data_IF_654788687410
#
_entry.id   IF_654788687410
#
_cell.length_a   1.000
_cell.length_b   1.000
_cell.length_c   1.000
_cell.angle_alpha   90.00
_cell.angle_beta   90.00
_cell.angle_gamma   90.00
#
_symmetry.space_group_name_H-M   'P 1'
#
loop_
_entity.id
_entity.type
_entity.pdbx_description
1 polymer ?
#
# COMPACT_ATOMS: atom_id res chain seq x y z
N UNK A 1 23.94 34.19 21.00
CA UNK A 1 22.55 34.16 20.25
C UNK A 1 22.04 32.31 20.04
N UNK A 2 21.50 31.81 20.73
CA UNK A 2 20.86 30.59 21.20
C UNK A 2 20.07 30.08 19.77
N UNK A 3 20.55 29.61 18.90
CA UNK A 3 19.38 29.01 18.03
C UNK A 3 18.45 27.75 18.61
N UNK A 4 17.22 28.39 18.89
CA UNK A 4 16.47 27.10 19.55
C UNK A 4 16.53 25.51 18.79
N UNK A 5 16.84 24.97 19.36
CA UNK A 5 16.28 23.56 19.19
C UNK A 5 14.98 23.42 18.41
N UNK A 6 14.54 23.44 17.26
CA UNK A 6 13.10 22.55 17.08
C UNK A 6 12.76 21.56 17.51
N UNK A 7 12.47 21.00 18.57
CA UNK A 7 12.37 19.91 19.30
C UNK A 7 10.51 19.35 18.25
N UNK A 8 11.73 18.61 17.16
CA UNK A 8 9.95 17.77 16.09
C UNK A 8 10.52 15.83 16.62
N UNK A 9 9.96 16.04 18.01
CA UNK A 9 9.84 14.32 18.93
C UNK A 9 9.09 14.66 19.97
N UNK A 10 7.51 14.98 19.69
CA UNK A 10 6.68 14.55 20.99
C UNK A 10 6.61 13.07 20.92
N UNK A 11 6.42 12.67 21.66
CA UNK A 11 6.22 11.17 22.24
C UNK A 11 4.92 11.09 22.63
N UNK A 12 4.18 12.10 22.59
CA UNK A 12 2.72 12.03 22.61
C UNK A 12 2.02 12.28 21.46
N UNK A 13 1.94 11.96 20.26
CA UNK A 13 1.38 12.04 19.34
C UNK A 13 -0.13 11.22 19.24
N UNK A 14 -1.44 11.57 19.44
CA UNK A 14 -2.50 11.21 20.08
C UNK A 14 -2.73 10.55 19.26
N UNK A 15 -2.78 10.66 17.66
CA UNK A 15 -2.86 9.71 16.88
C UNK A 15 -1.93 8.40 16.70
N UNK A 16 -0.27 8.54 16.72
CA UNK A 16 -0.02 7.33 16.63
C UNK A 16 0.02 6.83 18.04
N UNK A 17 -1.02 7.39 19.57
CA UNK A 17 -1.34 5.96 20.84
C UNK A 17 -2.64 5.54 20.02
N UNK A 18 -3.29 6.29 19.61
CA UNK A 18 -4.55 5.41 19.23
C UNK A 18 -4.36 4.59 18.02
N UNK A 19 -3.56 4.77 16.91
CA UNK A 19 -3.33 3.87 15.84
C UNK A 19 -2.52 2.23 16.78
N UNK A 20 -1.62 2.83 17.73
CA UNK A 20 -0.91 1.97 17.92
C UNK A 20 -1.72 0.73 18.77
N UNK A 21 -2.81 1.32 19.57
CA UNK A 21 -3.49 0.44 20.09
C UNK A 21 -4.55 -0.54 18.87
N UNK A 22 -4.87 -0.32 18.08
CA UNK A 22 -5.32 -1.02 17.32
C UNK A 22 -4.97 -2.29 16.36
N UNK A 23 -5.75 -3.70 16.51
CA UNK A 23 -4.86 -4.79 15.68
C UNK A 23 -4.37 -4.73 14.81
N UNK A 24 -3.32 -5.71 14.52
CA UNK A 24 -2.87 -5.49 13.32
C UNK A 24 -3.35 -5.50 12.24
N UNK A 25 -4.04 -6.62 12.30
CA UNK A 25 -5.46 -6.78 10.53
C UNK A 25 -6.24 -5.20 10.84
N UNK A 26 -6.34 -4.46 11.61
CA UNK A 26 -7.39 -3.21 11.03
C UNK A 26 -6.24 -2.02 10.68
N UNK A 27 -5.05 -2.42 11.45
CA UNK A 27 -3.91 -1.23 10.83
C UNK A 27 -3.58 -1.45 9.15
N UNK A 28 -3.83 -3.19 8.78
CA UNK A 28 -3.18 -2.87 7.55
C UNK A 28 -3.85 -2.75 6.68
N UNK A 29 -5.41 -2.99 6.76
CA UNK A 29 -6.88 -2.67 6.39
C UNK A 29 -6.66 -1.18 6.74
N UNK A 30 -6.50 -0.47 6.61
CA UNK A 30 -6.82 1.21 7.32
C UNK A 30 -5.16 1.81 5.92
N UNK A 31 -4.41 1.13 6.31
CA UNK A 31 -3.14 1.60 4.94
C UNK A 31 -3.55 0.80 3.66
N UNK A 32 -3.99 0.06 3.57
CA UNK A 32 -4.98 -0.50 2.44
C UNK A 32 -5.66 0.15 1.73
N UNK A 33 -6.50 1.09 2.50
CA UNK A 33 -7.92 1.38 2.11
C UNK A 33 -7.03 2.81 1.89
N UNK A 34 -6.54 3.80 2.27
CA UNK A 34 -5.54 4.65 2.23
C UNK A 34 -5.09 4.42 0.58
N UNK A 35 -4.49 3.32 0.49
CA UNK A 35 -3.83 3.57 -0.82
C UNK A 35 -4.63 3.12 -2.16
N UNK A 36 -5.91 2.49 -1.67
CA UNK A 36 -6.88 2.18 -2.89
C UNK A 36 -7.34 3.28 -3.27
N UNK A 37 -7.77 4.76 -2.23
CA UNK A 37 -8.68 6.02 -2.19
C UNK A 37 -7.52 6.64 -3.23
N UNK A 38 -6.31 6.62 -2.34
CA UNK A 38 -5.09 7.53 -3.19
C UNK A 38 -5.02 7.11 -4.83
N UNK A 39 -4.54 5.56 -5.08
CA UNK A 39 -4.97 5.00 -6.72
C UNK A 39 -5.54 5.35 -7.33
N UNK A 40 -7.79 5.43 -6.44
CA UNK A 40 -8.62 5.57 -7.13
C UNK A 40 -8.30 6.64 -7.81
N UNK A 41 -8.28 8.04 -6.84
CA UNK A 41 -8.41 9.61 -7.20
C UNK A 41 -7.33 9.70 -7.54
N UNK A 42 -6.19 9.71 -8.02
CA UNK A 42 -4.69 9.85 -9.27
C UNK A 42 -5.27 9.29 -10.44
N UNK A 43 -5.54 7.63 -10.47
CA UNK A 43 -6.15 7.02 -11.60
C UNK A 43 -7.33 8.58 -12.36
N UNK A 44 -8.44 8.37 -11.82
CA UNK A 44 -9.59 8.88 -12.24
C UNK A 44 -9.34 10.53 -12.58
N UNK A 45 -8.08 11.24 -11.67
CA UNK A 45 -7.57 12.78 -12.11
C UNK A 45 -6.56 12.53 -13.50
N UNK A 46 -5.55 11.39 -13.71
CA UNK A 46 -5.13 11.23 -14.82
C UNK A 46 -6.05 10.77 -16.11
N UNK A 47 -7.27 9.91 -15.68
CA UNK A 47 -7.48 9.86 -16.89
C UNK A 47 -8.60 11.05 -17.89
N UNK A 48 -9.01 11.96 -16.67
CA UNK A 48 -9.35 13.14 -17.42
C UNK A 48 -7.99 13.68 -18.36
N UNK A 49 -7.06 14.00 -17.97
CA UNK A 49 -5.82 14.19 -18.92
C UNK A 49 -5.59 13.53 -19.69
N UNK A 50 -5.55 12.62 -19.87
CA UNK A 50 -4.94 11.43 -21.04
C UNK A 50 -5.85 10.03 -20.73
N UNK A 51 -6.84 9.59 -21.78
CA UNK A 51 -7.90 8.33 -21.67
C UNK A 51 -6.74 7.20 -22.32
N UNK A 52 -5.50 6.94 -21.79
CA UNK A 52 -4.75 6.14 -21.67
C UNK A 52 -5.05 5.36 -20.62
N UNK A 53 -5.38 4.32 -20.10
CA UNK A 53 -5.76 3.38 -18.66
C UNK A 53 -4.74 2.75 -18.32
N UNK A 54 -3.80 2.23 -19.60
CA UNK A 54 -2.68 1.58 -18.88
C UNK A 54 -1.73 1.67 -18.73
N UNK A 55 -1.67 3.25 -19.19
CA UNK A 55 -0.50 4.14 -18.61
C UNK A 55 -0.70 4.60 -17.43
N UNK A 56 -2.31 5.26 -17.22
CA UNK A 56 -2.14 6.13 -15.79
C UNK A 56 -2.66 5.35 -14.83
N UNK A 57 -2.89 3.97 -15.13
CA UNK A 57 -2.63 2.65 -14.14
C UNK A 57 -1.15 2.43 -13.33
N UNK A 58 -0.59 2.32 -13.93
CA UNK A 58 0.94 2.46 -13.76
C UNK A 58 1.08 3.76 -12.59
N UNK A 59 1.12 4.86 -13.02
CA UNK A 59 1.17 6.03 -12.04
C UNK A 59 0.33 6.35 -11.45
N UNK A 60 -0.83 5.79 -11.14
CA UNK A 60 -1.67 5.88 -9.89
C UNK A 60 -1.14 4.63 -9.23
N UNK A 61 -0.73 3.21 -9.86
CA UNK A 61 -0.30 2.04 -8.55
C UNK A 61 0.79 2.82 -8.17
N UNK A 62 1.68 3.64 -9.03
CA UNK A 62 3.07 4.05 -8.32
C UNK A 62 2.74 5.26 -7.18
N UNK A 63 1.94 6.36 -7.61
CA UNK A 63 1.10 7.23 -6.24
C UNK A 63 1.04 6.28 -5.25
N UNK A 64 0.15 5.60 -5.60
CA UNK A 64 -0.57 4.65 -4.03
C UNK A 64 0.58 3.74 -3.11
N UNK A 65 1.78 3.58 -4.16
CA UNK A 65 2.88 2.87 -3.43
C UNK A 65 3.34 3.25 -2.88
N UNK A 66 3.73 4.72 -3.30
CA UNK A 66 4.98 5.61 -2.53
C UNK A 66 4.17 6.27 -1.16
N UNK A 67 2.32 6.43 -0.97
CA UNK A 67 1.79 6.67 -0.03
C UNK A 67 1.77 5.54 0.71
N UNK A 68 0.97 4.68 0.04
CA UNK A 68 1.15 3.23 1.66
C UNK A 68 2.79 2.92 2.34
N UNK A 69 3.55 3.21 1.38
CA UNK A 69 5.34 2.74 1.96
C UNK A 69 5.52 3.61 3.32
N UNK A 70 5.04 5.13 2.75
CA UNK A 70 5.17 6.32 3.55
C UNK A 70 4.75 6.11 5.08
N UNK A 71 3.58 5.79 4.86
CA UNK A 71 2.58 5.24 5.87
C UNK A 71 3.26 4.26 6.99
N UNK A 72 3.52 2.98 6.11
CA UNK A 72 3.60 1.47 6.98
C UNK A 72 5.47 2.15 7.52
N UNK A 73 6.90 2.83 6.84
CA UNK A 73 7.51 3.33 7.32
C UNK A 73 7.36 3.96 8.83
N UNK A 74 6.27 5.39 8.96
CA UNK A 74 5.66 5.89 9.87
C UNK A 74 5.29 5.00 11.05
N UNK A 75 4.46 4.16 10.68
CA UNK A 75 3.35 3.61 11.65
C UNK A 75 3.91 1.84 12.45
N UNK A 76 4.99 1.28 11.15
CA UNK A 76 5.55 -0.16 11.66
C UNK A 76 6.82 -0.24 12.08
N UNK A 77 7.45 0.57 11.28
CA UNK A 77 9.34 0.47 11.55
C UNK A 77 9.55 0.90 12.63
N UNK A 78 10.08 0.72 14.03
CA UNK A 78 10.67 1.15 14.83
C UNK A 78 12.52 0.92 14.57
N UNK A 79 12.84 1.72 14.86
CA UNK A 79 14.67 1.89 14.62
C UNK A 79 15.69 0.99 14.88
N UNK A 80 15.27 -0.45 15.06
CA UNK A 80 16.33 -1.65 15.22
C UNK A 80 16.52 -2.25 14.44
N UNK A 81 17.53 -2.09 14.23
CA UNK A 81 18.76 -3.19 13.55
C UNK A 81 18.58 -4.43 12.43
N UNK A 82 19.44 -4.47 11.75
CA UNK A 82 20.20 -6.09 10.81
C UNK A 82 18.67 -7.27 10.51
N UNK A 83 17.74 -6.97 11.35
CA UNK A 83 16.87 -8.12 11.43
C UNK A 83 15.89 -7.97 10.06
N UNK A 84 15.41 -6.31 10.25
CA UNK A 84 14.74 -6.28 9.60
C UNK A 84 14.42 -5.94 7.73
N UNK A 85 16.23 -6.08 7.18
CA UNK A 85 16.04 -6.32 6.20
C UNK A 85 15.44 -6.91 5.36
N UNK A 86 15.35 -8.50 5.83
CA UNK A 86 15.38 -9.70 5.42
C UNK A 86 13.47 -9.73 5.48
N UNK A 87 13.00 -9.34 6.38
CA UNK A 87 11.31 -8.63 6.56
C UNK A 87 10.82 -7.73 5.49
N UNK A 88 11.76 -6.46 5.15
CA UNK A 88 11.32 -6.04 4.81
C UNK A 88 11.87 -6.11 3.10
N UNK A 89 12.56 -7.38 2.71
CA UNK A 89 12.32 -7.78 1.29
C UNK A 89 11.23 -8.75 1.03
N UNK A 90 10.80 -9.37 1.94
CA UNK A 90 9.89 -10.52 2.32
C UNK A 90 8.75 -9.37 1.93
N UNK A 91 8.33 -8.60 2.96
CA UNK A 91 6.97 -7.61 2.73
C UNK A 91 7.08 -6.96 0.97
N UNK A 92 8.62 -6.55 0.51
CA UNK A 92 8.39 -5.85 -0.75
C UNK A 92 8.05 -6.79 -1.74
N UNK A 93 8.50 -8.00 -1.71
CA UNK A 93 8.49 -9.20 -2.63
C UNK A 93 6.84 -9.25 -2.57
N UNK A 94 6.01 -9.80 -1.87
CA UNK A 94 4.35 -9.96 -1.87
C UNK A 94 3.78 -8.76 -1.98
N UNK A 95 4.27 -7.40 -2.11
CA UNK A 95 3.71 -6.48 -2.29
C UNK A 95 3.87 -6.14 -3.56
N UNK A 96 5.12 -6.54 -4.06
CA UNK A 96 5.10 -6.48 -5.48
C UNK A 96 4.33 -7.34 -6.42
N UNK A 97 4.22 -8.58 -5.80
CA UNK A 97 3.05 -9.75 -6.42
C UNK A 97 1.78 -9.19 -6.66
N UNK A 98 1.55 -8.26 -5.63
CA UNK A 98 0.50 -8.18 -5.28
C UNK A 98 -0.10 -7.22 -6.33
N UNK A 99 0.84 -6.10 -6.05
CA UNK A 99 0.48 -4.95 -7.07
C UNK A 99 0.48 -5.88 -8.73
N UNK A 100 1.63 -6.48 -9.32
CA UNK A 100 1.28 -7.49 -10.39
C UNK A 100 0.49 -8.13 -10.96
N UNK A 101 -0.60 -8.41 -9.79
CA UNK A 101 -1.80 -8.85 -10.02
C UNK A 101 -2.51 -8.09 -10.05
N UNK A 102 -2.78 -7.22 -9.04
CA UNK A 102 -3.90 -6.22 -9.67
C UNK A 102 -3.51 -5.20 -10.62
N UNK A 103 -2.45 -5.23 -11.67
CA UNK A 103 -2.48 -4.11 -12.66
C UNK A 103 -2.89 -5.59 -13.86
N UNK A 104 -2.04 -6.72 -13.71
CA UNK A 104 -2.38 -7.90 -14.57
C UNK A 104 -3.86 -8.39 -14.89
N UNK A 105 -5.13 -8.17 -14.00
CA UNK A 105 -6.27 -7.78 -14.23
C UNK A 105 -7.12 -6.91 -14.32
N UNK A 106 -6.65 -5.79 -14.11
CA UNK A 106 -6.79 -4.49 -14.41
C UNK A 106 -6.81 -4.23 -15.90
N UNK A 107 -5.47 -4.42 -16.58
CA UNK A 107 -5.31 -4.42 -18.23
C UNK A 107 -5.90 -5.64 -18.79
N UNK A 108 -6.56 -7.01 -17.74
CA UNK A 108 -6.93 -7.81 -18.45
C UNK A 108 -8.58 -7.63 -19.01
N UNK A 109 -9.14 -6.83 -17.59
CA UNK A 109 -10.51 -6.44 -17.32
C UNK A 109 -10.38 -5.34 -18.76
N UNK A 110 -10.10 -4.13 -18.71
CA UNK A 110 -10.28 -2.89 -19.65
C UNK A 110 -9.80 -3.60 -20.94
N UNK A 111 -9.09 -4.74 -21.20
CA UNK A 111 -8.76 -4.70 -22.91
C UNK A 111 -10.15 -5.72 -23.27
N UNK A 112 -10.34 -6.26 -22.33
CA UNK A 112 -11.85 -7.38 -22.69
C UNK A 112 -12.60 -6.92 -22.60
N UNK A 113 -13.54 -6.33 -21.50
CA UNK A 113 -14.85 -6.58 -21.21
C UNK A 113 -15.29 -4.83 -20.24
N UNK A 114 -14.31 -4.43 -19.83
CA UNK A 114 -14.62 -3.09 -18.98
C UNK A 114 -13.71 -1.74 -19.96
N UNK A 115 -13.58 -1.91 -20.74
CA UNK A 115 -13.05 -0.68 -21.89
C UNK A 115 -13.62 0.23 -21.51
N UNK A 116 -15.06 0.60 -21.33
CA UNK A 116 -15.68 1.96 -21.26
C UNK A 116 -15.98 2.24 -19.42
N UNK A 117 -15.06 1.36 -18.65
CA UNK A 117 -15.77 1.38 -17.04
C UNK A 117 -14.31 0.96 -16.41
N UNK A 118 -13.19 1.60 -17.21
CA UNK A 118 -11.90 1.47 -16.09
C UNK A 118 -11.60 1.17 -14.87
N UNK A 119 -12.34 2.47 -14.33
CA UNK A 119 -12.37 2.38 -13.04
C UNK A 119 -12.81 1.34 -11.96
N UNK A 120 -14.10 0.50 -12.48
CA UNK A 120 -14.89 -0.62 -12.06
C UNK A 120 -13.53 -1.72 -12.46
N UNK A 121 -12.72 -1.56 -13.12
CA UNK A 121 -11.81 -2.58 -13.67
C UNK A 121 -10.55 -2.81 -12.67
N UNK A 122 -10.12 -0.54 -12.28
CA UNK A 122 -9.18 -1.00 -10.88
C UNK A 122 -9.58 -1.41 -9.69
N UNK A 123 -10.94 -1.05 -9.20
CA UNK A 123 -11.32 -2.01 -7.97
C UNK A 123 -11.15 -3.26 -8.05
N UNK A 124 -11.71 -3.86 -9.32
CA UNK A 124 -11.20 -5.39 -9.42
C UNK A 124 -10.28 -5.89 -9.28
N UNK A 125 -9.16 -5.27 -9.74
CA UNK A 125 -7.91 -5.55 -9.37
C UNK A 125 -7.11 -5.61 -8.53
N UNK A 126 -7.64 -4.51 -8.16
CA UNK A 126 -7.03 -4.04 -6.69
C UNK A 126 -7.42 -4.90 -5.39
N UNK A 127 -9.12 -5.75 -5.60
CA UNK A 127 -9.33 -6.09 -4.68
C UNK A 127 -8.45 -7.73 -5.52
N UNK A 128 -7.97 -7.74 -5.92
CA UNK A 128 -7.62 -9.42 -6.58
C UNK A 128 -6.13 -8.90 -5.65
N UNK A 129 -5.16 -7.67 -5.85
CA UNK A 129 -4.03 -7.74 -4.95
C UNK A 129 -3.98 -7.80 -3.57
N UNK A 130 -4.97 -7.07 -3.15
CA UNK A 130 -5.85 -7.57 -1.57
C UNK A 130 -5.63 -8.74 -1.17
N UNK A 131 -6.31 -9.30 -2.05
CA UNK A 131 -6.15 -11.04 -1.34
C UNK A 131 -4.89 -11.73 -1.79
N UNK A 132 -4.12 -11.33 -2.97
CA UNK A 132 -2.92 -12.11 -2.92
C UNK A 132 -2.30 -11.30 -1.39
N UNK A 133 -2.34 -10.25 -1.44
CA UNK A 133 -1.25 -9.67 -0.37
C UNK A 133 -2.00 -10.12 1.32
N UNK A 134 -3.11 -10.60 1.70
CA UNK A 134 -3.12 -11.11 3.05
C UNK A 134 -3.20 -12.27 2.78
N UNK A 135 -3.12 -13.49 1.75
CA UNK A 135 -2.48 -14.70 1.76
C UNK A 135 -1.26 -14.57 1.81
N UNK A 136 -0.01 -13.86 1.02
CA UNK A 136 0.51 -13.77 1.32
C UNK A 136 1.46 -13.43 2.98
N UNK A 137 0.89 -12.74 3.33
CA UNK A 137 1.40 -12.08 4.55
C UNK A 137 1.12 -12.80 5.83
N UNK A 138 -0.53 -13.36 5.56
CA UNK A 138 -0.63 -14.79 6.35
C UNK A 138 0.28 -16.10 6.35
N UNK A 139 0.97 -16.54 4.59
CA UNK A 139 1.44 -17.39 5.02
C UNK A 139 3.41 -17.32 5.40
N UNK A 140 3.51 -16.56 5.17
CA UNK A 140 4.99 -15.72 5.53
C UNK A 140 5.02 -15.44 6.96
N UNK A 141 4.06 -14.68 7.64
CA UNK A 141 4.42 -13.67 8.87
C UNK A 141 4.41 -15.08 9.84
N UNK A 142 3.30 -16.07 9.61
CA UNK A 142 2.94 -16.63 10.64
C UNK A 142 3.99 -18.04 10.85
N UNK A 143 4.67 -18.42 9.94
CA UNK A 143 5.88 -19.18 10.14
C UNK A 143 6.65 -19.19 11.88
N UNK A 144 5.85 -19.58 13.13
CA UNK A 144 6.99 -19.63 14.01
C UNK A 144 8.13 -20.68 13.27
N UNK A 145 9.31 -20.18 13.39
CA UNK A 145 10.69 -20.93 13.39
C UNK A 145 10.34 -21.50 14.72
N UNK A 146 9.59 -23.14 14.60
CA UNK A 146 10.23 -24.13 15.86
C UNK A 146 11.73 -24.38 15.88
N UNK A 147 12.36 -24.00 16.96
CA UNK A 147 13.45 -23.93 17.54
C UNK A 147 12.66 -25.15 18.90
#
# INVERSE_FOLDING_TARGET
MSVGNVEVDSPNDPVRGLVARLPRPIRFLGVGGLGLITDFCVFTILMGYAPRPLLMRLFSLAAATLVTWRLNRALTFDQSGRRQHREAMRYAAVTAAAQGTSYAVFAALVLTVLGALPQVALIAGALSGALISYNGHRLFAFVKVSR
#
